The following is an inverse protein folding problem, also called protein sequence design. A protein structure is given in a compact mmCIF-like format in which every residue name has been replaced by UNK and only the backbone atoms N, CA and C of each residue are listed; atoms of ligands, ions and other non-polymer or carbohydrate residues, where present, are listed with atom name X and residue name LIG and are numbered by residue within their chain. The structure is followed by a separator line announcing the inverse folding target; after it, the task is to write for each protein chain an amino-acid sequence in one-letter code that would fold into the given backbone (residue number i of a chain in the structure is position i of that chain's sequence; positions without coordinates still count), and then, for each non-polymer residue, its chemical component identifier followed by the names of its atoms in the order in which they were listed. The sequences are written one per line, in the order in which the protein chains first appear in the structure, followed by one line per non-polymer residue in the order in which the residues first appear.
data_IF_991747358795
#
_entry.id   IF_991747358795
#
_cell.length_a   1.000
_cell.length_b   1.000
_cell.length_c   1.000
_cell.angle_alpha   90.00
_cell.angle_beta   90.00
_cell.angle_gamma   90.00
#
_symmetry.space_group_name_H-M   'P 1'
#
loop_
_entity.id
_entity.type
_entity.pdbx_description
1 polymer ?
#
# COMPACT_ATOMS: atom_id res chain seq x y z
N UNK A 1 -10.08 13.76 25.66
CA UNK A 1 -8.17 14.03 25.75
C UNK A 1 -8.38 12.71 26.36
N UNK A 2 -7.55 11.44 25.58
CA UNK A 2 -7.15 9.96 26.06
C UNK A 2 -6.22 10.25 27.22
N UNK A 3 -6.53 9.75 28.53
CA UNK A 3 -5.46 10.27 29.59
C UNK A 3 -4.36 9.14 28.95
N UNK A 4 -3.18 10.75 29.64
CA UNK A 4 -1.97 9.81 30.00
C UNK A 4 -1.91 8.60 30.75
N UNK A 5 -1.54 7.60 30.92
CA UNK A 5 -1.47 6.76 31.10
C UNK A 5 -0.51 6.44 32.37
N UNK A 6 0.14 7.61 32.70
CA UNK A 6 1.41 7.46 33.66
C UNK A 6 0.83 7.32 35.22
N UNK A 7 -0.48 6.99 35.37
CA UNK A 7 -0.56 6.50 36.94
C UNK A 7 -0.08 5.50 36.82
N UNK A 8 -0.84 4.59 35.81
CA UNK A 8 -0.95 3.15 35.94
C UNK A 8 0.90 2.38 35.66
N UNK A 9 1.35 3.63 35.10
CA UNK A 9 3.46 3.50 34.74
C UNK A 9 3.68 3.32 36.48
N UNK A 10 3.44 4.53 36.91
CA UNK A 10 4.22 4.37 38.39
C UNK A 10 3.34 3.41 39.42
N UNK A 11 2.16 2.82 39.15
CA UNK A 11 1.82 1.49 40.09
C UNK A 11 2.50 0.49 39.31
N UNK A 12 2.69 -0.07 38.53
CA UNK A 12 3.36 -1.03 37.84
C UNK A 12 5.12 -0.92 38.49
N UNK A 13 5.43 -0.11 38.13
CA UNK A 13 6.85 0.08 38.17
C UNK A 13 7.52 0.33 39.67
N UNK A 14 6.70 0.89 40.46
CA UNK A 14 6.92 1.03 41.74
C UNK A 14 6.75 -0.30 42.64
N UNK A 15 5.76 -1.20 41.76
CA UNK A 15 5.20 -2.54 42.66
C UNK A 15 6.56 -3.52 41.76
N UNK A 16 6.73 -3.37 40.91
CA UNK A 16 8.00 -4.03 40.40
C UNK A 16 9.62 -4.49 41.14
N UNK A 17 9.36 -3.18 41.48
CA UNK A 17 10.72 -2.34 42.57
C UNK A 17 10.50 -2.81 43.87
N UNK A 18 9.13 -3.52 44.35
CA UNK A 18 8.82 -3.89 45.82
C UNK A 18 8.89 -2.47 46.76
N UNK A 19 8.81 -1.96 46.31
CA UNK A 19 8.61 -0.44 46.63
C UNK A 19 7.25 0.00 47.32
N UNK A 20 7.18 0.90 48.27
CA UNK A 20 5.76 1.81 48.69
C UNK A 20 5.36 3.24 47.99
N UNK A 21 4.07 3.50 48.56
CA UNK A 21 4.02 4.85 48.25
C UNK A 21 4.38 5.66 49.05
N UNK A 22 5.18 5.42 50.00
CA UNK A 22 5.90 6.42 50.87
C UNK A 22 7.19 6.11 50.66
N UNK A 23 7.87 5.36 50.19
CA UNK A 23 9.14 5.05 49.06
C UNK A 23 9.65 6.05 48.41
N UNK A 24 8.31 5.88 47.40
CA UNK A 24 8.59 6.63 46.06
C UNK A 24 8.13 8.20 46.56
N UNK A 25 7.57 8.31 47.33
CA UNK A 25 7.78 10.06 47.82
C UNK A 25 8.74 10.48 48.70
N UNK A 26 9.17 9.77 49.45
CA UNK A 26 10.52 10.19 50.26
C UNK A 26 11.42 10.36 49.48
N UNK A 27 11.71 9.42 47.97
CA UNK A 27 12.31 9.50 46.72
C UNK A 27 12.80 10.70 46.39
N UNK A 28 11.55 11.06 45.93
CA UNK A 28 11.16 12.11 44.82
C UNK A 28 11.02 13.69 45.65
N UNK A 29 10.98 13.47 46.89
CA UNK A 29 10.88 14.27 48.20
C UNK A 29 9.15 15.59 47.80
N UNK A 30 8.35 14.64 47.63
CA UNK A 30 6.90 15.20 47.49
C UNK A 30 6.16 14.22 48.66
N UNK A 31 4.76 14.30 49.08
CA UNK A 31 4.00 14.07 49.92
C UNK A 31 3.69 13.30 49.34
N UNK A 32 3.05 11.34 50.16
CA UNK A 32 2.80 10.35 50.16
C UNK A 32 1.22 10.56 49.34
N UNK A 33 1.13 11.39 49.63
CA UNK A 33 -0.71 12.30 49.18
C UNK A 33 -0.51 12.30 47.73
N UNK A 34 0.47 12.39 47.07
CA UNK A 34 0.70 13.13 45.78
C UNK A 34 0.72 12.09 45.05
N UNK A 35 1.88 11.02 45.41
CA UNK A 35 1.86 9.60 44.73
C UNK A 35 0.19 9.09 44.73
N UNK A 36 -0.29 8.90 45.59
CA UNK A 36 -1.73 8.59 45.98
C UNK A 36 -2.40 9.09 44.53
N UNK A 37 -2.64 10.36 44.81
CA UNK A 37 -3.09 11.00 43.76
C UNK A 37 -2.91 10.80 42.22
N UNK A 38 -1.05 10.83 41.73
CA UNK A 38 -0.51 9.82 40.28
C UNK A 38 -1.62 8.92 40.12
N UNK A 39 -1.07 7.79 40.73
CA UNK A 39 -1.49 6.38 40.69
C UNK A 39 -3.33 6.34 40.80
N UNK A 40 -3.52 6.83 41.33
CA UNK A 40 -5.20 6.76 41.04
C UNK A 40 -5.95 7.61 39.86
N UNK A 41 -4.75 8.56 39.32
CA UNK A 41 -5.69 9.51 38.00
C UNK A 41 -5.93 10.89 38.78
N UNK A 42 -5.61 10.98 40.29
CA UNK A 42 -6.34 12.67 40.59
C UNK A 42 -5.65 13.86 40.13
N UNK A 43 -4.32 13.53 40.06
CA UNK A 43 -3.51 14.75 39.39
C UNK A 43 -2.63 13.98 38.58
N UNK A 44 -1.59 14.97 37.65
CA UNK A 44 -0.55 14.14 37.44
C UNK A 44 1.11 14.97 38.21
N UNK A 45 1.86 13.86 38.13
CA UNK A 45 3.17 14.44 38.65
C UNK A 45 3.94 16.02 37.82
N UNK A 46 4.26 16.75 38.50
CA UNK A 46 4.68 17.74 37.95
C UNK A 46 5.82 17.73 37.02
N UNK A 47 5.72 18.50 35.92
CA UNK A 47 6.67 18.17 34.72
C UNK A 47 7.90 18.23 34.98
N UNK A 48 8.86 18.39 35.69
CA UNK A 48 9.98 18.49 36.51
C UNK A 48 10.21 17.35 37.36
N UNK A 49 9.36 16.74 37.68
CA UNK A 49 9.24 15.32 38.21
C UNK A 49 9.48 14.48 37.10
N UNK A 50 8.84 14.51 35.99
CA UNK A 50 9.33 13.38 35.04
C UNK A 50 10.60 13.01 34.63
N UNK A 51 11.73 13.31 34.00
CA UNK A 51 13.19 13.12 34.50
C UNK A 51 13.38 12.35 35.75
N UNK A 52 13.49 12.12 36.67
CA UNK A 52 13.36 11.39 38.23
C UNK A 52 12.67 10.61 38.12
N UNK A 53 11.57 10.41 37.51
CA UNK A 53 10.59 9.55 37.91
C UNK A 53 10.99 8.12 36.55
N UNK A 54 11.62 8.90 35.35
CA UNK A 54 12.35 8.03 34.64
C UNK A 54 13.15 7.35 34.89
N UNK A 55 14.50 8.56 35.10
CA UNK A 55 15.47 7.64 35.74
C UNK A 55 15.21 6.71 36.72
N UNK A 56 14.45 7.03 38.08
CA UNK A 56 14.31 5.91 39.26
C UNK A 56 13.51 4.78 38.86
N UNK A 57 13.34 5.05 37.73
CA UNK A 57 12.15 3.41 37.08
C UNK A 57 12.99 2.71 36.08
N UNK A 58 14.02 3.62 35.14
CA UNK A 58 15.05 2.94 34.66
C UNK A 58 14.09 3.16 32.91
N UNK A 59 13.41 3.88 32.55
CA UNK A 59 12.64 3.67 31.43
C UNK A 59 12.56 5.21 30.99
N UNK A 60 12.14 5.58 30.13
CA UNK A 60 11.86 6.74 29.21
C UNK A 60 10.94 7.60 29.77
N UNK A 61 11.24 8.62 29.42
CA UNK A 61 9.49 9.53 29.68
C UNK A 61 8.28 9.63 28.94
N UNK A 62 8.87 9.08 27.59
CA UNK A 62 7.72 8.22 26.94
C UNK A 62 6.60 7.53 27.77
N UNK A 63 7.96 6.04 27.80
CA UNK A 63 7.67 4.87 28.51
C UNK A 63 6.38 5.23 30.05
N UNK A 64 7.23 6.57 30.71
CA UNK A 64 6.46 6.48 32.14
C UNK A 64 5.22 7.01 31.52
N UNK A 65 4.58 8.21 30.48
CA UNK A 65 3.63 8.63 30.04
C UNK A 65 2.81 7.73 29.21
N UNK A 66 3.14 6.45 28.93
CA UNK A 66 2.57 5.68 28.11
C UNK A 66 2.13 5.72 26.78
N UNK A 67 2.99 6.83 26.77
CA UNK A 67 2.53 7.50 25.02
C UNK A 67 4.02 6.41 24.23
N UNK A 68 3.46 6.39 23.01
CA UNK A 68 3.94 5.62 21.85
C UNK A 68 3.88 6.83 20.71
N UNK A 69 4.87 7.53 20.64
CA UNK A 69 4.71 8.39 18.85
C UNK A 69 4.74 7.91 17.78
N UNK A 70 5.28 6.49 17.97
CA UNK A 70 5.61 5.87 16.99
C UNK A 70 4.56 4.44 17.06
N UNK A 71 3.90 3.92 15.99
CA UNK A 71 3.42 2.80 15.66
C UNK A 71 4.43 1.67 15.25
N UNK A 72 3.83 -0.03 15.51
CA UNK A 72 5.04 -1.17 15.10
C UNK A 72 4.17 -1.22 13.88
N UNK A 73 5.22 -1.76 12.94
CA UNK A 73 5.10 -2.64 11.60
C UNK A 73 3.38 -3.18 11.62
N UNK A 74 3.25 -4.06 12.45
CA UNK A 74 1.98 -4.78 12.72
C UNK A 74 0.50 -4.08 13.09
N UNK A 75 1.19 -2.84 13.41
CA UNK A 75 0.06 -2.10 14.22
C UNK A 75 -0.61 -1.38 12.97
N UNK A 76 0.11 -0.66 12.02
CA UNK A 76 0.93 0.03 10.82
C UNK A 76 -0.37 -0.96 10.26
N UNK A 77 -0.39 -1.34 9.86
CA UNK A 77 -0.90 -3.23 8.88
C UNK A 77 -1.97 -2.98 9.10
N UNK A 78 -2.35 -3.28 10.21
CA UNK A 78 -3.82 -3.44 11.06
C UNK A 78 -4.33 -2.34 10.94
N UNK A 79 -4.07 -1.37 11.07
CA UNK A 79 -4.95 -0.04 10.95
C UNK A 79 -5.16 0.12 9.82
N UNK A 80 -4.22 -0.01 8.95
CA UNK A 80 -4.52 0.19 7.36
C UNK A 80 -5.45 -0.95 6.46
N UNK A 81 -5.63 -1.65 7.25
CA UNK A 81 -6.35 -2.42 6.46
C UNK A 81 -7.64 -2.26 7.12
N UNK A 82 -8.06 -2.33 8.21
CA UNK A 82 -9.35 -1.87 9.05
C UNK A 82 -9.69 -0.23 8.31
N UNK A 83 -8.80 0.43 8.12
CA UNK A 83 -8.71 1.81 7.29
C UNK A 83 -9.98 1.75 6.14
N UNK A 84 -8.82 0.86 4.79
CA UNK A 84 -9.45 0.15 3.77
C UNK A 84 -10.64 -0.03 3.41
N UNK A 85 -11.25 -0.92 4.75
CA UNK A 85 -12.24 -1.76 4.78
C UNK A 85 -13.35 -0.86 5.18
N UNK A 86 -12.67 -0.17 5.77
CA UNK A 86 -14.13 1.10 6.50
C UNK A 86 -14.34 2.00 5.59
N UNK A 87 -13.89 2.20 4.36
CA UNK A 87 -13.92 3.08 3.65
C UNK A 87 -14.79 2.46 2.17
N UNK A 88 -14.66 0.92 2.54
CA UNK A 88 -15.97 0.25 1.60
C UNK A 88 -17.23 0.21 2.35
N UNK A 89 -17.38 0.39 3.74
CA UNK A 89 -18.33 0.02 4.44
C UNK A 89 -18.89 1.07 5.10
N UNK A 90 -18.31 2.11 5.44
CA UNK A 90 -18.56 3.76 6.11
C UNK A 90 -19.12 5.16 5.13
N UNK A 91 -19.52 6.26 6.16
CA UNK A 91 -19.55 7.23 5.02
C UNK A 91 -17.81 7.73 4.92
N UNK A 92 -17.71 7.72 3.23
CA UNK A 92 -16.24 8.46 3.26
C UNK A 92 -15.91 9.57 4.17
N UNK A 93 -16.82 10.70 4.35
CA UNK A 93 -16.11 11.65 5.33
C UNK A 93 -15.96 10.93 6.38
N UNK A 94 -16.38 10.84 7.10
CA UNK A 94 -16.26 9.50 8.66
C UNK A 94 -14.98 9.32 8.57
N UNK A 95 -14.94 8.36 8.00
CA UNK A 95 -13.27 7.87 7.57
C UNK A 95 -11.92 8.42 7.50
N UNK A 96 -12.38 9.51 6.55
CA UNK A 96 -11.65 10.73 6.01
C UNK A 96 -10.96 11.95 7.54
N UNK A 97 -12.02 11.74 7.94
CA UNK A 97 -11.97 12.83 9.00
C UNK A 97 -11.25 11.69 10.65
N UNK A 98 -11.56 10.21 10.47
CA UNK A 98 -10.43 9.55 11.38
C UNK A 98 -9.03 9.49 10.81
N UNK A 99 -8.68 9.47 9.92
CA UNK A 99 -7.91 9.07 8.88
C UNK A 99 -6.81 10.52 9.75
N UNK A 100 -7.50 11.70 9.60
CA UNK A 100 -7.07 12.90 9.84
C UNK A 100 -6.41 13.02 11.11
N UNK A 101 -7.14 12.60 11.96
CA UNK A 101 -7.10 12.45 13.59
C UNK A 101 -5.91 11.57 13.70
N UNK A 102 -5.84 10.54 12.79
CA UNK A 102 -4.41 9.23 13.23
C UNK A 102 -3.23 10.02 12.86
N UNK A 103 -3.42 10.59 11.54
CA UNK A 103 -2.03 11.50 10.96
C UNK A 103 -1.62 12.71 11.94
N UNK A 104 -2.69 13.48 12.28
CA UNK A 104 -2.59 14.62 13.39
C UNK A 104 -2.17 14.15 14.45
N UNK A 105 -2.34 12.79 15.00
CA UNK A 105 -1.87 12.19 16.46
C UNK A 105 -0.33 11.20 16.58
N UNK A 106 0.05 10.53 15.35
CA UNK A 106 0.78 10.17 15.12
C UNK A 106 2.00 11.04 14.02
N UNK A 107 2.20 12.19 14.02
CA UNK A 107 2.65 13.23 13.17
C UNK A 107 4.18 12.94 13.06
N UNK A 108 4.63 12.35 14.06
CA UNK A 108 6.18 12.24 13.51
C UNK A 108 6.62 10.52 13.67
N UNK A 109 5.25 9.87 13.01
CA UNK A 109 5.55 8.55 12.45
C UNK A 109 5.59 8.52 10.88
N UNK A 110 6.54 8.49 10.59
CA UNK A 110 6.99 8.61 9.45
C UNK A 110 6.61 6.97 8.36
N UNK A 111 7.00 5.88 8.81
CA UNK A 111 6.40 4.84 8.62
C UNK A 111 4.57 4.63 8.25
N UNK A 112 4.44 5.23 9.32
CA UNK A 112 2.49 5.56 9.49
C UNK A 112 2.43 6.32 8.12
N UNK A 113 2.82 7.36 8.09
CA UNK A 113 2.53 8.81 7.57
C UNK A 113 2.49 7.91 5.93
N UNK A 114 3.54 7.62 5.73
CA UNK A 114 3.97 6.96 4.55
C UNK A 114 2.39 5.86 3.91
N UNK A 115 2.53 5.32 4.59
CA UNK A 115 0.98 4.32 4.88
C UNK A 115 -0.24 5.09 4.65
N UNK A 116 -0.18 6.01 5.56
CA UNK A 116 -2.03 7.16 4.85
C UNK A 116 -1.59 7.81 3.99
N UNK A 117 -0.31 7.97 3.17
CA UNK A 117 -0.36 8.73 2.25
C UNK A 117 -0.57 7.69 0.38
N UNK A 118 -0.31 6.34 1.22
CA UNK A 118 -0.86 5.29 0.01
C UNK A 118 -2.13 5.04 0.29
N UNK A 119 -2.63 5.30 1.90
CA UNK A 119 -4.12 5.00 1.84
C UNK A 119 -5.24 6.18 0.63
N UNK A 120 -4.70 7.08 1.29
CA UNK A 120 -5.38 7.90 0.44
C UNK A 120 -5.20 8.14 -0.85
N UNK A 121 -4.13 7.83 -1.64
CA UNK A 121 -4.04 7.96 -2.81
C UNK A 121 -4.50 6.36 -3.58
N UNK A 122 -4.96 5.26 -2.79
CA UNK A 122 -5.77 4.09 -3.14
C UNK A 122 -7.06 4.50 -3.24
N UNK A 123 -7.74 5.68 -1.95
CA UNK A 123 -9.18 5.44 -1.91
C UNK A 123 -10.34 6.92 -1.93
N UNK A 124 -8.88 8.01 -2.95
CA UNK A 124 -9.44 9.65 -3.49
C UNK A 124 -10.57 8.77 -4.25
N UNK A 125 -10.79 8.24 -5.32
CA UNK A 125 -11.72 8.00 -6.31
C UNK A 125 -13.00 7.72 -5.77
N UNK A 126 -13.07 7.77 -3.94
CA UNK A 126 -14.21 7.20 -3.85
C UNK A 126 -15.09 8.47 -3.04
N UNK A 127 -14.31 9.95 -3.14
CA UNK A 127 -14.83 10.61 -3.08
C UNK A 127 -15.86 11.39 -3.77
N UNK A 128 -17.22 12.67 -3.31
CA UNK A 128 -17.76 12.86 -3.60
C UNK A 128 -18.04 13.66 -5.19
N UNK A 129 -16.98 14.34 -5.12
CA UNK A 129 -16.65 14.98 -6.63
C UNK A 129 -15.06 14.74 -6.56
N UNK A 130 -14.46 15.23 -8.01
CA UNK A 130 -13.13 15.85 -8.37
C UNK A 130 -12.48 16.97 -7.55
N UNK A 131 -12.93 17.56 -7.10
CA UNK A 131 -12.22 18.75 -6.50
C UNK A 131 -11.97 18.21 -4.95
N UNK A 132 -12.51 17.71 -4.15
CA UNK A 132 -12.62 16.15 -2.90
C UNK A 132 -11.53 15.19 -3.21
N UNK A 133 -11.73 14.72 -4.35
CA UNK A 133 -10.54 13.59 -4.44
C UNK A 133 -9.01 14.50 -5.30
N UNK A 134 -8.97 15.65 -5.78
CA UNK A 134 -7.83 16.25 -6.18
C UNK A 134 -7.22 16.60 -4.53
N UNK A 135 -7.90 17.11 -3.50
CA UNK A 135 -7.55 17.79 -2.34
C UNK A 135 -6.95 16.57 -1.29
N UNK A 136 -7.60 15.41 -1.41
CA UNK A 136 -7.37 14.17 -0.63
C UNK A 136 -5.87 13.56 -1.49
N UNK A 137 -5.06 13.46 -2.68
CA UNK A 137 -4.00 13.42 -3.35
C UNK A 137 -2.89 14.97 -3.12
N UNK A 138 -3.56 16.10 -2.65
CA UNK A 138 -2.77 17.12 -2.51
C UNK A 138 -2.63 16.48 -0.67
N UNK A 139 -3.19 16.25 -0.06
CA UNK A 139 -2.91 15.85 1.75
C UNK A 139 -2.08 14.66 0.99
N UNK A 140 -1.86 13.20 0.57
CA UNK A 140 -1.03 12.79 0.52
C UNK A 140 0.25 12.85 -0.29
N UNK A 141 0.52 14.42 -1.32
CA UNK A 141 1.71 14.68 -1.45
C UNK A 141 2.54 15.57 -0.32
N UNK A 142 1.40 16.42 0.39
CA UNK A 142 2.06 16.84 1.63
C UNK A 142 2.81 16.09 2.77
N UNK A 143 2.15 14.95 3.07
CA UNK A 143 2.64 13.87 3.81
C UNK A 143 4.31 13.12 3.10
N UNK A 144 3.69 12.84 2.04
CA UNK A 144 5.50 12.68 1.17
C UNK A 144 6.81 13.63 1.28
N UNK A 145 6.04 14.81 0.97
CA UNK A 145 7.10 15.90 0.98
C UNK A 145 7.71 15.99 2.74
N UNK A 146 7.05 15.82 3.62
CA UNK A 146 7.57 16.02 4.83
C UNK A 146 8.42 14.97 5.07
N UNK A 147 8.16 13.63 4.51
CA UNK A 147 8.98 12.76 5.20
C UNK A 147 10.02 12.85 4.08
N UNK A 148 10.63 13.35 3.18
CA UNK A 148 11.53 13.19 2.71
C UNK A 148 12.14 14.25 3.11
N UNK A 149 11.77 15.47 3.75
CA UNK A 149 11.79 16.90 4.52
C UNK A 149 12.40 16.53 5.86
N UNK A 150 11.99 15.97 6.42
CA UNK A 150 12.05 15.48 7.88
C UNK A 150 12.43 13.83 7.97
N UNK A 151 12.50 13.11 7.18
CA UNK A 151 12.60 11.53 7.71
C UNK A 151 14.04 11.18 7.45
N UNK A 152 14.79 10.59 8.17
CA UNK A 152 16.01 9.94 8.09
C UNK A 152 16.49 8.58 7.46
N UNK A 153 15.06 7.79 7.31
CA UNK A 153 15.29 6.69 6.85
C UNK A 153 14.79 6.87 5.02
N UNK A 154 16.34 6.21 4.47
CA UNK A 154 16.88 6.62 3.27
C UNK A 154 15.32 5.41 2.40
N UNK A 155 15.42 4.28 2.69
CA UNK A 155 14.51 3.66 2.03
C UNK A 155 12.89 4.23 2.02
N UNK A 156 12.31 4.69 2.94
CA UNK A 156 11.28 5.49 3.22
C UNK A 156 11.03 6.62 2.65
N UNK A 157 12.35 7.02 2.63
CA UNK A 157 12.38 8.89 1.66
C UNK A 157 12.09 8.35 0.63
N UNK A 158 12.63 7.45 0.00
CA UNK A 158 12.77 6.69 -2.18
C UNK A 158 11.00 6.24 -2.24
N UNK A 159 10.70 5.71 -1.26
CA UNK A 159 9.03 4.95 -1.42
C UNK A 159 7.88 6.43 -1.18
N UNK A 160 8.20 7.56 -0.20
CA UNK A 160 7.77 8.59 -0.18
C UNK A 160 8.00 9.19 -1.96
N UNK A 161 8.83 9.86 -2.53
CA UNK A 161 9.16 9.81 -3.61
C UNK A 161 8.44 9.39 -4.71
N UNK A 162 8.40 7.77 -4.94
CA UNK A 162 7.50 7.39 -5.63
C UNK A 162 6.02 7.64 -5.74
N UNK A 163 5.56 7.75 -4.33
CA UNK A 163 4.33 8.15 -3.98
C UNK A 163 3.71 9.49 -4.14
N UNK A 164 4.74 10.33 -4.18
CA UNK A 164 4.31 11.50 -4.55
C UNK A 164 4.21 11.36 -6.05
N UNK A 165 5.43 10.75 -6.60
CA UNK A 165 5.49 11.39 -8.55
C UNK A 165 3.95 10.78 -8.36
N UNK A 166 3.16 9.46 -8.16
CA UNK A 166 2.26 8.76 -8.77
C UNK A 166 1.26 9.73 -8.52
N UNK A 167 0.67 10.49 -7.10
CA UNK A 167 -0.05 11.42 -6.99
C UNK A 167 -0.28 12.44 -8.05
N UNK A 168 1.04 13.18 -8.20
CA UNK A 168 1.28 14.45 -8.99
C UNK A 168 0.81 13.41 -11.27
N UNK A 169 0.94 12.34 -11.03
CA UNK A 169 0.57 11.80 -11.82
C UNK A 169 -1.19 12.35 -12.09
N UNK A 170 -1.95 11.22 -11.20
CA UNK A 170 -3.20 11.58 -11.03
C UNK A 170 -3.60 12.70 -10.54
N UNK A 171 -3.33 13.91 -9.99
CA UNK A 171 -3.26 15.48 -10.15
C UNK A 171 -3.39 16.11 -11.76
N UNK A 172 -2.48 15.55 -12.88
CA UNK A 172 -2.47 15.85 -13.93
C UNK A 172 -0.88 16.78 -13.92
N UNK A 173 -0.23 16.32 -12.97
CA UNK A 173 1.17 17.26 -12.60
C UNK A 173 2.11 17.00 -13.29
N UNK A 174 2.67 16.80 -14.33
CA UNK A 174 3.71 16.30 -15.21
C UNK A 174 5.10 16.87 -14.61
N UNK A 175 5.27 18.09 -14.89
CA UNK A 175 6.32 18.92 -14.44
C UNK A 175 6.79 18.37 -13.13
N UNK A 176 5.82 18.76 -11.99
CA UNK A 176 5.95 17.80 -10.89
C UNK A 176 6.51 16.42 -10.53
N UNK A 177 6.23 15.68 -11.24
CA UNK A 177 6.93 14.76 -11.81
C UNK A 177 8.14 14.32 -12.03
N UNK A 178 8.40 15.18 -13.25
CA UNK A 178 9.80 15.50 -13.61
C UNK A 178 10.76 16.25 -13.03
N UNK A 179 10.39 17.48 -12.53
CA UNK A 179 11.16 17.91 -11.45
C UNK A 179 11.56 16.87 -9.89
N UNK A 180 10.94 16.06 -9.67
CA UNK A 180 10.84 15.09 -8.26
C UNK A 180 11.54 14.00 -8.76
N UNK A 181 11.75 13.46 -10.23
CA UNK A 181 12.51 11.91 -10.48
C UNK A 181 13.57 12.32 -11.36
N UNK A 182 14.20 13.74 -11.89
CA UNK A 182 14.53 13.81 -13.50
C UNK A 182 13.78 13.28 -14.15
N UNK A 183 14.91 13.84 -15.47
CA UNK A 183 14.73 13.42 -16.73
C UNK A 183 15.50 12.61 -17.62
N UNK A 184 16.64 12.33 -16.64
CA UNK A 184 17.64 11.12 -17.15
C UNK A 184 17.36 9.34 -17.29
N UNK A 185 17.29 8.79 -17.57
CA UNK A 185 16.71 7.14 -17.88
C UNK A 185 18.19 6.90 -17.08
N UNK A 186 18.39 6.42 -15.66
CA UNK A 186 19.53 5.65 -15.23
C UNK A 186 19.36 3.69 -15.59
N UNK A 187 20.45 3.16 -15.96
CA UNK A 187 20.56 1.59 -15.44
C UNK A 187 20.08 1.74 -13.97
N UNK A 188 19.67 0.53 -14.47
CA UNK A 188 19.22 -0.45 -12.77
C UNK A 188 20.36 -0.69 -11.73
N UNK A 189 20.32 -0.41 -11.01
CA UNK A 189 21.71 -1.06 -9.59
C UNK A 189 21.29 -2.56 -10.52
N UNK A 190 23.26 -3.05 -10.44
CA UNK A 190 23.28 -4.00 -10.56
C UNK A 190 23.55 -5.20 -8.97
N UNK A 191 23.08 -4.60 -7.89
CA UNK A 191 23.64 -4.69 -6.98
C UNK A 191 22.95 -6.13 -5.91
N UNK A 192 21.62 -6.76 -6.73
CA UNK A 192 21.51 -8.28 -6.40
C UNK A 192 22.30 -8.94 -7.09
N UNK A 193 23.15 -9.20 -7.45
CA UNK A 193 23.84 -10.14 -8.24
C UNK A 193 25.00 -10.20 -7.64
N UNK A 194 25.62 -9.10 -7.57
CA UNK A 194 26.90 -9.04 -6.20
C UNK A 194 26.35 -9.44 -4.45
N UNK A 195 24.96 -9.23 -4.43
CA UNK A 195 24.52 -9.50 -2.99
C UNK A 195 24.19 -11.01 -2.57
N UNK A 196 23.91 -11.36 -4.09
CA UNK A 196 23.53 -13.16 -4.35
C UNK A 196 25.37 -13.70 -4.15
N UNK A 197 26.21 -13.37 -4.71
CA UNK A 197 27.57 -13.68 -4.54
C UNK A 197 28.24 -13.83 -3.37
N UNK A 198 28.20 -12.78 -2.29
CA UNK A 198 28.60 -12.46 -1.40
C UNK A 198 27.80 -13.68 -0.62
N UNK A 199 26.67 -13.83 -0.57
CA UNK A 199 25.78 -14.47 0.41
C UNK A 199 26.30 -16.09 0.18
N UNK A 200 26.77 -16.10 -1.30
CA UNK A 200 27.66 -17.45 -1.52
C UNK A 200 28.78 -17.70 -1.08
N UNK A 201 29.83 -17.26 -0.90
CA UNK A 201 31.38 -16.63 -0.27
C UNK A 201 30.68 -17.04 0.97
N UNK A 202 29.73 -16.29 1.89
CA UNK A 202 29.38 -16.48 2.76
C UNK A 202 28.83 -17.86 3.37
N UNK A 203 28.89 -18.98 2.23
CA UNK A 203 28.25 -20.36 2.69
C UNK A 203 27.09 -20.23 2.87
N UNK A 204 26.11 -19.37 2.70
CA UNK A 204 24.35 -19.42 2.58
C UNK A 204 24.15 -19.87 0.96
N UNK A 205 24.22 -20.56 0.50
CA UNK A 205 23.77 -20.94 -0.35
C UNK A 205 21.58 -20.81 -0.66
N UNK A 206 21.18 -20.73 0.08
CA UNK A 206 19.87 -20.92 0.34
C UNK A 206 19.24 -19.41 -0.31
N UNK A 207 19.94 -18.55 0.96
CA UNK A 207 20.03 -16.90 0.34
C UNK A 207 20.04 -16.14 -0.87
N UNK A 208 21.21 -16.68 -0.85
CA UNK A 208 21.55 -16.18 -2.59
C UNK A 208 20.51 -16.71 -4.06
N UNK A 209 20.29 -17.93 -3.89
CA UNK A 209 19.00 -18.57 -4.71
C UNK A 209 17.29 -17.35 -4.44
N UNK A 210 17.56 -17.12 -2.89
CA UNK A 210 16.26 -16.47 -3.28
C UNK A 210 16.89 -15.06 -3.29
N UNK A 211 18.12 -14.07 -3.00
CA UNK A 211 18.26 -13.17 -4.05
C UNK A 211 18.01 -12.94 -5.42
N UNK A 212 17.79 -13.91 -6.12
CA UNK A 212 18.25 -14.27 -7.39
C UNK A 212 16.69 -14.23 -8.17
N UNK A 213 15.90 -15.29 -7.55
CA UNK A 213 14.47 -15.14 -7.73
C UNK A 213 13.89 -14.29 -7.24
N UNK A 214 14.28 -13.38 -7.08
CA UNK A 214 13.26 -12.07 -6.02
C UNK A 214 13.70 -11.36 -7.40
N UNK A 215 15.05 -11.15 -7.70
CA UNK A 215 15.29 -10.52 -9.06
C UNK A 215 14.50 -10.42 -9.78
N UNK A 216 14.50 -11.75 -10.53
CA UNK A 216 14.22 -12.17 -11.67
C UNK A 216 12.61 -12.43 -11.69
N UNK A 217 11.72 -12.16 -10.84
CA UNK A 217 10.38 -12.00 -10.60
C UNK A 217 10.22 -10.65 -10.71
N UNK A 218 11.10 -9.52 -10.19
CA UNK A 218 10.64 -8.38 -10.50
C UNK A 218 11.07 -8.16 -11.75
N UNK A 219 12.17 -8.48 -12.58
CA UNK A 219 12.63 -8.12 -13.77
C UNK A 219 11.47 -8.64 -14.41
N UNK A 220 10.87 -9.88 -14.62
CA UNK A 220 9.91 -10.11 -15.26
C UNK A 220 8.60 -9.58 -14.81
N UNK A 221 8.02 -8.89 -13.84
CA UNK A 221 6.99 -8.07 -13.80
C UNK A 221 7.46 -6.71 -14.31
N UNK A 222 7.97 -6.19 -13.76
CA UNK A 222 8.19 -4.67 -14.86
C UNK A 222 8.16 -4.96 -16.45
N UNK A 223 9.46 -6.13 -16.82
CA UNK A 223 9.12 -5.85 -18.29
C UNK A 223 7.35 -6.11 -18.86
N UNK A 224 6.79 -7.09 -18.31
CA UNK A 224 5.24 -7.04 -18.51
C UNK A 224 4.65 -5.53 -18.14
N UNK A 225 4.46 -5.34 -16.75
CA UNK A 225 3.81 -4.04 -16.60
C UNK A 225 4.20 -2.86 -17.45
N UNK A 226 5.10 -2.72 -17.91
CA UNK A 226 5.39 -1.41 -18.53
C UNK A 226 4.93 -1.77 -19.89
N UNK A 227 4.62 -2.71 -20.56
CA UNK A 227 3.98 -3.26 -21.88
C UNK A 227 2.36 -2.20 -21.88
N UNK A 228 1.62 -2.43 -21.16
CA UNK A 228 0.13 -1.81 -20.70
C UNK A 228 0.83 -0.70 -21.33
N UNK A 229 1.18 0.56 -20.79
CA UNK A 229 2.06 1.67 -21.08
C UNK A 229 2.54 1.98 -22.76
N UNK A 230 3.17 1.00 -22.76
CA UNK A 230 3.70 1.20 -24.03
C UNK A 230 2.83 1.00 -25.38
N UNK A 231 2.09 0.07 -25.30
CA UNK A 231 0.68 -0.41 -25.69
C UNK A 231 0.40 0.98 -26.44
N UNK A 232 -0.40 1.84 -25.16
CA UNK A 232 -1.05 2.67 -25.59
C UNK A 232 -0.19 4.03 -25.96
N UNK A 233 1.00 3.98 -25.78
CA UNK A 233 1.72 5.43 -26.40
C UNK A 233 2.25 4.84 -27.85
N UNK A 234 1.94 3.58 -28.47
CA UNK A 234 2.19 3.02 -29.76
C UNK A 234 0.72 2.59 -30.03
N UNK A 235 -0.05 3.44 -29.81
CA UNK A 235 -1.51 2.99 -30.57
C UNK A 235 -1.68 3.64 -31.91
N UNK A 236 -0.85 4.10 -32.23
CA UNK A 236 -0.92 4.80 -33.82
C UNK A 236 -0.50 3.91 -34.77
N UNK A 237 0.50 3.01 -34.21
CA UNK A 237 1.30 1.95 -35.41
C UNK A 237 1.19 0.79 -34.56
N UNK A 238 0.25 -0.32 -35.91
CA UNK A 238 -0.08 -1.22 -35.29
C UNK A 238 0.45 -2.40 -35.77
N UNK A 239 1.38 -2.08 -36.66
CA UNK A 239 2.53 -3.28 -36.51
C UNK A 239 3.48 -3.17 -35.23
N UNK A 240 3.85 -2.21 -34.61
CA UNK A 240 4.84 -1.85 -33.24
C UNK A 240 4.32 -3.07 -32.22
N UNK A 241 2.47 -2.43 -32.35
CA UNK A 241 1.68 -2.95 -31.19
C UNK A 241 1.57 -4.75 -31.28
N UNK A 242 1.49 -4.89 -32.54
CA UNK A 242 1.87 -6.73 -32.89
C UNK A 242 2.51 -7.24 -32.43
N UNK A 243 3.65 -6.47 -32.61
CA UNK A 243 5.34 -6.62 -32.09
C UNK A 243 5.36 -6.79 -30.10
N UNK A 244 4.70 -5.71 -29.54
CA UNK A 244 4.65 -5.68 -28.16
C UNK A 244 4.42 -6.74 -27.69
N UNK A 245 3.00 -6.68 -28.12
CA UNK A 245 2.12 -8.20 -27.62
C UNK A 245 2.54 -9.56 -28.09
N UNK A 246 2.99 -9.62 -29.23
CA UNK A 246 4.01 -11.24 -29.71
C UNK A 246 4.71 -11.41 -28.54
N UNK A 247 5.81 -10.38 -28.15
CA UNK A 247 6.60 -10.44 -27.20
C UNK A 247 6.14 -10.52 -25.57
N UNK A 248 5.36 -9.54 -25.28
CA UNK A 248 4.86 -9.33 -23.94
C UNK A 248 4.08 -11.29 -23.12
N UNK A 249 2.83 -11.50 -24.50
CA UNK A 249 2.33 -12.94 -24.08
C UNK A 249 2.84 -13.50 -24.50
N UNK A 250 4.20 -13.88 -25.18
CA UNK A 250 5.06 -14.92 -25.65
C UNK A 250 5.44 -14.97 -24.05
N UNK A 251 6.36 -14.37 -23.50
CA UNK A 251 6.93 -14.07 -22.30
C UNK A 251 5.66 -14.64 -21.22
N UNK A 252 4.72 -13.63 -20.81
CA UNK A 252 3.59 -14.29 -20.29
C UNK A 252 3.34 -15.63 -19.75
N UNK A 253 2.89 -16.51 -21.08
CA UNK A 253 2.24 -17.66 -21.54
C UNK A 253 3.72 -18.57 -21.02
N UNK A 254 5.32 -17.93 -21.13
CA UNK A 254 6.36 -18.80 -20.41
C UNK A 254 6.68 -19.01 -19.00
N UNK A 255 6.13 -17.51 -18.12
CA UNK A 255 5.92 -17.95 -17.04
C UNK A 255 4.45 -18.10 -16.35
N UNK A 256 3.30 -18.62 -17.04
CA UNK A 256 2.05 -18.47 -16.73
C UNK A 256 1.49 -17.28 -15.42
N UNK A 257 1.77 -16.08 -16.44
CA UNK A 257 1.53 -14.94 -15.34
C UNK A 257 0.09 -14.74 -15.26
N UNK A 258 -0.87 -15.26 -15.90
CA UNK A 258 -2.43 -15.55 -16.03
C UNK A 258 -2.83 -16.09 -14.41
N UNK A 259 -2.01 -17.38 -13.71
CA UNK A 259 -2.08 -17.55 -12.59
C UNK A 259 -0.80 -16.93 -11.56
N UNK A 260 0.09 -16.82 -12.09
CA UNK A 260 1.44 -16.05 -11.31
C UNK A 260 0.98 -14.95 -10.85
N UNK A 261 0.27 -14.19 -11.50
CA UNK A 261 0.38 -12.51 -11.63
C UNK A 261 -1.12 -11.72 -12.29
N UNK A 262 -2.40 -12.32 -12.20
CA UNK A 262 -3.64 -11.99 -12.41
C UNK A 262 -3.87 -10.25 -12.78
N UNK A 263 -3.27 -9.37 -11.94
CA UNK A 263 -3.65 -8.13 -11.97
C UNK A 263 -2.87 -7.74 -13.32
N UNK A 264 -1.46 -8.23 -13.08
CA UNK A 264 -0.68 -7.64 -14.15
C UNK A 264 -1.15 -7.84 -15.83
N UNK A 265 -1.61 -9.39 -15.85
CA UNK A 265 -1.97 -9.35 -17.23
C UNK A 265 -3.74 -8.93 -17.56
N UNK A 266 -4.46 -9.20 -16.80
CA UNK A 266 -5.46 -7.96 -16.60
C UNK A 266 -5.06 -6.24 -17.21
N UNK A 267 -4.16 -5.48 -16.47
CA UNK A 267 -3.94 -4.23 -17.18
C UNK A 267 -3.35 -4.64 -18.33
N UNK A 268 -2.86 -5.50 -19.02
CA UNK A 268 -1.92 -5.88 -20.35
C UNK A 268 -3.42 -6.15 -21.38
N UNK A 269 -4.18 -7.01 -21.40
CA UNK A 269 -5.41 -7.60 -21.65
C UNK A 269 -5.93 -6.20 -21.89
N UNK A 270 -6.62 -5.18 -20.81
CA UNK A 270 -7.77 -3.98 -20.69
C UNK A 270 -6.31 -3.03 -22.16
N UNK A 271 -5.31 -2.47 -21.91
CA UNK A 271 -4.54 -1.69 -22.74
C UNK A 271 -4.48 -2.06 -24.30
N UNK A 272 -4.41 -3.60 -24.15
CA UNK A 272 -4.85 -4.23 -25.66
C UNK A 272 -5.87 -4.05 -26.38
N UNK A 273 -7.02 -4.12 -25.23
CA UNK A 273 -8.42 -4.13 -25.99
C UNK A 273 -8.59 -2.42 -26.39
N UNK A 274 -8.10 -1.41 -25.37
CA UNK A 274 -8.38 0.35 -25.36
C UNK A 274 -7.51 0.55 -26.78
N UNK A 275 -6.20 0.08 -27.18
CA UNK A 275 -5.60 0.16 -28.19
C UNK A 275 -6.55 -0.65 -29.74
N UNK A 276 -6.84 -1.57 -29.60
CA UNK A 276 -7.87 -2.17 -30.97
C UNK A 276 -9.28 -1.56 -31.18
N UNK A 277 -9.65 -0.66 -29.71
CA UNK A 277 -11.07 0.00 -29.74
C UNK A 277 -10.54 1.14 -30.61
N UNK A 278 -9.37 1.93 -30.11
CA UNK A 278 -9.36 3.04 -31.13
C UNK A 278 -9.42 2.66 -32.37
N UNK A 279 -8.91 2.03 -32.64
CA UNK A 279 -8.90 1.52 -34.34
C UNK A 279 -10.25 0.90 -35.11
N UNK A 280 -11.68 1.04 -33.70
CA UNK A 280 -12.40 0.26 -34.30
C UNK A 280 -12.40 -1.44 -34.13
N UNK A 281 -11.70 -1.93 -33.88
CA UNK A 281 -11.43 -3.44 -34.47
C UNK A 281 -12.33 -4.31 -33.93
N UNK A 282 -13.44 -4.23 -33.70
CA UNK A 282 -14.51 -4.91 -32.84
C UNK A 282 -13.62 -6.28 -32.35
N UNK A 283 -13.58 -7.02 -33.13
CA UNK A 283 -13.18 -8.88 -33.17
C UNK A 283 -11.88 -8.62 -32.61
N UNK A 284 -10.66 -7.87 -32.37
CA UNK A 284 -9.75 -7.83 -31.70
C UNK A 284 -9.92 -7.20 -30.44
N UNK A 285 -10.29 -6.23 -30.27
CA UNK A 285 -11.02 -5.62 -29.04
C UNK A 285 -11.81 -6.70 -28.27
N UNK A 286 -12.73 -7.52 -28.87
CA UNK A 286 -13.32 -8.63 -28.08
C UNK A 286 -12.88 -9.63 -27.37
N UNK A 287 -11.54 -10.39 -28.47
CA UNK A 287 -11.11 -11.20 -28.18
C UNK A 287 -9.94 -10.92 -26.66
N UNK A 288 -9.28 -9.78 -26.51
CA UNK A 288 -8.50 -9.04 -25.05
C UNK A 288 -9.32 -8.60 -23.97
N UNK A 289 -10.80 -8.53 -24.38
CA UNK A 289 -11.73 -8.13 -23.11
C UNK A 289 -12.46 -9.66 -22.65
N UNK A 290 -12.26 -10.72 -23.24
CA UNK A 290 -12.49 -12.28 -23.40
C UNK A 290 -11.36 -12.65 -22.16
N UNK A 291 -10.13 -12.25 -22.80
CA UNK A 291 -8.77 -12.79 -21.67
C UNK A 291 -8.80 -11.96 -20.51
N UNK A 292 -9.13 -10.15 -20.94
CA UNK A 292 -9.62 -9.70 -19.52
C UNK A 292 -10.29 -10.57 -18.27
N UNK A 293 -11.86 -10.89 -18.88
CA UNK A 293 -13.20 -11.16 -18.30
C UNK A 293 -12.15 -12.30 -17.81
N UNK A 294 -11.48 -13.36 -18.62
CA UNK A 294 -10.98 -14.96 -18.11
C UNK A 294 -9.91 -14.76 -16.96
N UNK A 295 -8.84 -13.78 -16.87
CA UNK A 295 -8.69 -13.18 -15.70
C UNK A 295 -8.93 -13.22 -14.47
N UNK A 296 -10.01 -12.01 -15.08
CA UNK A 296 -10.88 -11.29 -13.51
C UNK A 296 -11.37 -12.15 -13.07
N UNK A 297 -12.05 -13.56 -13.44
CA UNK A 297 -13.34 -14.36 -12.64
C UNK A 297 -12.47 -15.77 -12.58
N UNK A 298 -11.63 -16.12 -13.12
CA UNK A 298 -10.59 -17.55 -12.99
C UNK A 298 -9.28 -17.63 -11.59
N UNK A 299 -9.78 -17.83 -10.43
CA UNK A 299 -8.97 -17.49 -9.22
C UNK A 299 -8.49 -16.84 -8.60
N UNK A 300 -9.11 -15.57 -9.07
CA UNK A 300 -8.61 -14.11 -8.48
C UNK A 300 -8.58 -13.66 -7.66
N UNK A 301 -9.68 -14.15 -6.76
CA UNK A 301 -10.34 -14.17 -5.22
C UNK A 301 -9.91 -14.82 -4.10
N UNK A 302 -9.62 -15.49 -2.88
CA UNK A 302 -8.69 -14.07 -2.36
C UNK A 302 -7.55 -14.07 -3.07
N UNK A 303 -7.25 -12.85 -3.37
CA UNK A 303 -5.89 -11.93 -4.35
C UNK A 303 -4.85 -11.80 -3.22
N UNK A 304 -3.68 -12.53 -3.59
CA UNK A 304 -2.34 -12.41 -2.32
C UNK A 304 -1.18 -12.76 -3.62
N UNK A 305 -0.07 -12.02 -3.41
CA UNK A 305 1.02 -12.15 -4.02
C UNK A 305 1.99 -13.71 -3.65
N UNK A 306 2.28 -14.10 -4.51
CA UNK A 306 2.64 -15.68 -4.33
C UNK A 306 3.76 -15.79 -5.41
N UNK A 307 4.46 -16.77 -5.14
CA UNK A 307 5.23 -17.75 -5.96
C UNK A 307 4.80 -19.22 -6.42
N UNK A 308 5.59 -19.48 -7.79
CA UNK A 308 5.20 -21.11 -8.07
C UNK A 308 6.13 -21.48 -7.90
N UNK A 309 5.53 -23.29 -8.70
CA UNK A 309 7.21 -24.16 -8.85
C UNK A 309 8.71 -23.84 -9.66
N UNK A 310 8.36 -22.74 -10.17
CA UNK A 310 9.70 -21.66 -10.24
C UNK A 310 10.30 -21.05 -9.29
N UNK A 311 9.71 -19.85 -8.93
CA UNK A 311 9.55 -19.02 -7.62
C UNK A 311 9.61 -19.45 -6.46
N UNK A 312 10.05 -20.62 -5.69
CA UNK A 312 10.05 -21.39 -5.14
C UNK A 312 10.46 -20.63 -3.25
N UNK A 313 11.56 -19.81 -3.90
CA UNK A 313 11.90 -19.04 -2.72
C UNK A 313 11.75 -17.99 -2.20
N UNK A 314 10.71 -16.80 -3.13
CA UNK A 314 10.00 -15.29 -3.26
C UNK A 314 9.21 -15.59 -1.79
N UNK A 315 8.39 -16.79 -1.17
CA UNK A 315 7.51 -16.24 -0.49
C UNK A 315 8.03 -15.60 0.87
N UNK A 316 9.26 -15.91 1.58
CA UNK A 316 9.89 -14.74 3.12
C UNK A 316 9.59 -13.54 2.12
N UNK A 317 10.27 -13.17 1.16
CA UNK A 317 10.47 -11.74 0.56
C UNK A 317 8.64 -11.25 1.04
N UNK A 318 8.15 -11.80 0.42
CA UNK A 318 6.39 -11.17 0.48
C UNK A 318 6.30 -10.65 2.26
N UNK A 319 6.48 -11.77 2.94
CA UNK A 319 6.65 -11.36 4.68
C UNK A 319 6.87 -10.20 5.28
N UNK A 320 8.16 -9.40 4.30
CA UNK A 320 8.24 -7.91 4.91
C UNK A 320 7.92 -6.96 4.28
N UNK A 321 6.64 -7.56 3.08
CA UNK A 321 5.73 -6.50 2.91
C UNK A 321 5.24 -5.38 4.05
N UNK A 322 5.14 -4.30 3.98
CA UNK A 322 4.44 -3.22 4.99
C UNK A 322 2.75 -3.73 5.33
N UNK A 323 2.19 -3.70 3.93
CA UNK A 323 0.55 -4.39 3.37
C UNK A 323 0.52 -5.78 3.67
N UNK A 324 1.35 -6.59 3.33
CA UNK A 324 2.03 -8.14 3.49
C UNK A 324 1.13 -8.36 1.64
N UNK A 325 0.84 -9.49 1.68
CA UNK A 325 0.68 -9.72 0.22
C UNK A 325 -0.87 -9.73 -0.26
N UNK A 326 -1.61 -9.07 0.24
CA UNK A 326 -3.25 -9.02 0.07
C UNK A 326 -3.06 -7.07 -1.01
N UNK A 327 -3.85 -6.55 -1.67
CA UNK A 327 -4.36 -6.04 -1.86
C UNK A 327 -4.18 -4.31 -1.52
N UNK A 328 -4.48 -3.37 -1.55
CA UNK A 328 -4.28 -2.23 -0.79
C UNK A 328 -5.87 -1.97 -0.73
N UNK A 329 -6.46 -2.09 -1.37
CA UNK A 329 -8.10 -1.76 -1.21
C UNK A 329 -8.67 -3.32 -1.39
N UNK A 330 -9.94 -3.20 -0.92
CA UNK A 330 -10.98 -4.29 -0.53
C UNK A 330 -11.61 -4.63 -1.67
N UNK A 331 -11.56 -5.82 -1.39
CA UNK A 331 -12.37 -6.93 -3.00
C UNK A 331 -13.44 -6.06 -3.53
N UNK A 332 -14.20 -5.78 -2.65
CA UNK A 332 -15.80 -5.08 -2.96
C UNK A 332 -15.42 -4.05 -3.85
N UNK A 333 -14.11 -3.34 -3.71
CA UNK A 333 -14.00 -1.73 -4.10
C UNK A 333 -13.18 -2.58 -5.65
N UNK A 334 -12.48 -3.32 -5.75
CA UNK A 334 -11.53 -4.09 -6.71
C UNK A 334 -12.30 -4.51 -7.79
N UNK A 335 -13.67 -5.25 -7.19
CA UNK A 335 -14.33 -6.00 -8.23
C UNK A 335 -15.03 -4.73 -8.86
N UNK A 336 -16.05 -3.85 -8.26
CA UNK A 336 -16.32 -2.81 -9.01
C UNK A 336 -15.67 -2.00 -10.14
N UNK A 337 -14.40 -1.65 -9.54
CA UNK A 337 -13.16 -0.84 -10.60
C UNK A 337 -13.30 -1.86 -11.83
N UNK A 338 -13.23 -3.07 -11.81
CA UNK A 338 -12.54 -3.97 -12.97
C UNK A 338 -14.12 -3.95 -13.64
N UNK A 339 -15.27 -3.85 -13.28
CA UNK A 339 -16.20 -3.91 -13.78
C UNK A 339 -16.33 -2.61 -14.87
N UNK A 340 -16.08 -1.38 -14.18
CA UNK A 340 -16.36 -0.18 -14.34
C UNK A 340 -15.05 -0.14 -15.63
N UNK A 341 -13.88 -0.68 -15.80
CA UNK A 341 -13.08 -1.06 -16.85
C UNK A 341 -13.36 -0.76 -17.80
N UNK A 342 -14.54 -1.84 -17.68
CA UNK A 342 -15.55 -2.13 -19.55
C UNK A 342 -16.73 -0.82 -19.14
N UNK A 343 -17.44 -0.83 -18.56
CA UNK A 343 -18.86 -0.31 -18.87
C UNK A 343 -19.09 0.93 -18.40
N UNK A 344 -18.29 1.52 -18.29
CA UNK A 344 -17.83 3.25 -17.98
C UNK A 344 -16.31 3.66 -18.78
N UNK A 345 -15.41 3.28 -19.70
CA UNK A 345 -14.65 3.08 -20.34
C UNK A 345 -15.17 3.90 -21.78
N UNK A 346 -15.44 5.12 -22.27
CA UNK A 346 -15.63 5.32 -23.71
C UNK A 346 -15.34 4.85 -24.97
N UNK A 347 -13.95 4.17 -24.86
CA UNK A 347 -13.63 3.78 -25.70
C UNK A 347 -14.31 2.47 -26.17
N UNK A 348 -15.10 2.12 -25.35
CA UNK A 348 -15.94 0.51 -25.76
C UNK A 348 -17.15 0.81 -26.05
N UNK A 349 -17.16 2.27 -26.08
CA UNK A 349 -18.80 2.23 -26.70
C UNK A 349 -19.57 1.73 -28.07
N UNK A 350 -19.20 1.72 -28.89
CA UNK A 350 -18.90 1.13 -30.60
C UNK A 350 -19.41 -0.42 -30.22
N UNK A 351 -19.32 -0.88 -28.77
CA UNK A 351 -19.42 -2.35 -28.92
C UNK A 351 -20.74 -2.34 -27.85
N UNK A 352 -21.25 -1.64 -27.60
CA UNK A 352 -22.36 -1.35 -26.57
C UNK A 352 -23.65 -2.35 -27.44
N UNK A 353 -23.60 -2.64 -28.38
CA UNK A 353 -25.11 -3.12 -29.12
C UNK A 353 -24.45 -4.67 -29.71
N UNK A 354 -23.10 -5.03 -29.37
CA UNK A 354 -22.54 -6.43 -29.82
C UNK A 354 -23.06 -7.40 -28.77
N UNK A 355 -23.28 -8.35 -29.23
CA UNK A 355 -24.31 -9.68 -27.91
C UNK A 355 -22.99 -10.52 -27.69
N UNK A 356 -21.58 -10.14 -28.11
CA UNK A 356 -20.57 -10.77 -27.10
C UNK A 356 -19.80 -9.94 -25.84
N UNK A 357 -20.36 -8.73 -26.32
CA UNK A 357 -19.56 -7.51 -25.21
C UNK A 357 -20.51 -7.40 -24.16
N UNK A 358 -21.76 -7.47 -24.43
CA UNK A 358 -22.88 -8.16 -23.53
C UNK A 358 -22.88 -9.00 -22.45
N UNK A 359 -22.20 -10.05 -23.04
CA UNK A 359 -22.07 -11.80 -22.39
C UNK A 359 -21.08 -11.37 -21.48
N UNK A 360 -19.53 -10.71 -22.21
CA UNK A 360 -18.78 -10.84 -21.58
C UNK A 360 -18.98 -9.96 -19.74
N UNK A 361 -19.72 -8.90 -20.04
CA UNK A 361 -20.20 -7.55 -18.81
C UNK A 361 -20.90 -8.43 -18.24
N UNK A 362 -22.11 -9.88 -18.67
CA UNK A 362 -22.91 -10.57 -17.45
C UNK A 362 -21.98 -11.54 -17.01
N UNK A 363 -21.16 -11.38 -17.86
CA UNK A 363 -20.14 -12.52 -16.90
C UNK A 363 -19.18 -12.40 -15.68
N UNK A 364 -18.45 -10.65 -16.01
CA UNK A 364 -18.22 -10.41 -15.23
C UNK A 364 -18.78 -10.02 -13.76
N UNK A 365 -20.42 -9.64 -13.82
CA UNK A 365 -21.02 -9.67 -12.85
C UNK A 365 -21.68 -10.59 -12.00
N UNK A 366 -22.13 -11.67 -13.28
CA UNK A 366 -22.19 -12.69 -12.35
C UNK A 366 -20.96 -12.81 -11.06
N UNK A 367 -19.46 -13.14 -11.72
CA UNK A 367 -18.84 -13.87 -10.71
C UNK A 367 -17.97 -12.99 -9.75
N UNK A 368 -18.52 -11.75 -9.82
CA UNK A 368 -17.64 -10.50 -8.97
C UNK A 368 -18.67 -9.69 -8.26
N UNK A 369 -19.83 -10.02 -9.01
CA UNK A 369 -20.95 -8.67 -7.72
C UNK A 369 -22.04 -10.10 -7.54
N UNK A 370 -22.73 -10.95 -7.86
CA UNK A 370 -23.30 -12.23 -7.06
C UNK A 370 -22.51 -13.43 -6.57
N UNK A 371 -22.75 -13.05 -4.85
CA UNK A 371 -23.22 -13.79 -4.15
C UNK A 371 -22.86 -13.35 -2.48
N UNK A 372 -23.18 -12.78 -1.98
CA UNK A 372 -23.15 -11.94 -1.12
C UNK A 372 -25.28 -11.39 -0.84
N UNK A 373 -26.02 -12.36 -1.03
CA UNK A 373 -27.14 -11.96 -0.45
C UNK A 373 -28.11 -13.45 -0.14
N UNK A 374 -27.44 -14.52 0.34
CA UNK A 374 -28.04 -15.81 0.42
C UNK A 374 -27.43 -16.27 1.52
N UNK A 375 -28.07 -15.96 3.11
CA UNK A 375 -27.72 -16.48 4.56
C UNK A 375 -26.84 -16.49 5.38
#
# INVERSE_FOLDING_TARGET
MKELNIGKTIVTKRREKGLTQEDLAHYLGVSKASVSKWETGLSYPDITLLPHLSAYFNISIDELMGYSPQLTPAAIKALYHRLADDFASKPFAEVLAECQLIIKKYYSCFPLLLQMAVLLANHHMLAADPESARTILDQAVTLCQRIRAEGDDRTLTRDAISIEGTCYLMLGQPAQVMDLLGEDVRPFPTDTEMLAQAYQMASNPDKARQVLQISSYQHLLFLVSTASAYLILNASDLDQVETILARTLGVAKLYDLDALHPNTMAQVYHAAAQVYAIHQDADTTLAFLADYTEVCVSDFFPYALHGDDYFDAIQPWFETFDLGVGPPRSEDVIKQSMLDGLVANPLFDFLKEDRRFVDLIKKLEAHLIDEGDKQ
#
